data_IF_917638164144
#
_entry.id   IF_917638164144
#
_cell.length_a   1.000
_cell.length_b   1.000
_cell.length_c   1.000
_cell.angle_alpha   90.00
_cell.angle_beta   90.00
_cell.angle_gamma   90.00
#
_symmetry.space_group_name_H-M   'P 1'
#
loop_
_entity.id
_entity.type
_entity.pdbx_description
1 polymer ?
#
# COMPACT_ATOMS: atom_id res chain seq x y z
N UNK A 1 22.43 -10.56 39.37
CA UNK A 1 22.42 -10.27 38.11
C UNK A 1 24.19 -10.55 37.69
N UNK A 2 24.71 -11.02 37.21
CA UNK A 2 26.48 -10.63 37.09
C UNK A 2 26.62 -10.31 35.78
N UNK A 3 26.05 -10.82 34.82
CA UNK A 3 26.21 -10.79 33.54
C UNK A 3 24.85 -10.64 33.01
N UNK A 4 24.76 -10.21 31.69
CA UNK A 4 23.64 -10.64 30.32
C UNK A 4 23.94 -10.40 29.05
N UNK A 5 24.08 -11.09 28.48
CA UNK A 5 24.04 -11.14 26.98
C UNK A 5 22.31 -11.83 26.43
N UNK A 6 22.28 -11.04 25.43
CA UNK A 6 20.91 -11.33 24.08
C UNK A 6 21.44 -12.30 23.66
N UNK A 7 21.00 -12.74 23.12
CA UNK A 7 21.59 -14.36 21.69
C UNK A 7 20.23 -14.15 21.25
N UNK A 8 18.82 -13.66 20.98
CA UNK A 8 18.65 -13.18 19.75
C UNK A 8 17.68 -12.08 20.08
N UNK A 9 17.13 -11.29 18.85
CA UNK A 9 15.92 -10.28 18.30
C UNK A 9 15.52 -10.17 17.47
N UNK A 10 14.17 -10.39 17.74
CA UNK A 10 12.91 -11.00 16.64
C UNK A 10 13.47 -12.13 15.98
N UNK A 11 14.16 -11.64 14.23
CA UNK A 11 14.10 -13.08 13.44
C UNK A 11 15.82 -13.16 13.48
N UNK A 12 16.46 -11.95 14.41
CA UNK A 12 17.71 -11.80 14.44
C UNK A 12 18.19 -13.34 15.19
N UNK A 13 19.76 -13.69 15.57
CA UNK A 13 19.82 -14.75 16.17
C UNK A 13 21.51 -14.38 16.13
N UNK A 14 22.39 -14.77 17.16
CA UNK A 14 23.90 -14.44 17.43
C UNK A 14 24.18 -15.90 15.96
N UNK A 15 24.08 -16.83 15.70
CA UNK A 15 24.42 -17.17 14.94
C UNK A 15 24.27 -17.12 13.07
N UNK A 16 23.39 -15.98 13.09
CA UNK A 16 22.97 -15.49 12.05
C UNK A 16 23.44 -14.12 11.57
N UNK A 17 24.42 -13.74 11.07
CA UNK A 17 24.56 -12.52 10.32
C UNK A 17 25.61 -11.87 11.37
N UNK A 18 25.55 -12.23 12.80
CA UNK A 18 26.30 -11.47 13.38
C UNK A 18 27.84 -10.60 13.42
N UNK A 19 27.61 -9.28 13.46
CA UNK A 19 29.47 -8.40 13.26
C UNK A 19 29.36 -7.76 14.00
N UNK A 20 30.38 -7.25 14.24
CA UNK A 20 30.97 -6.53 15.10
C UNK A 20 31.65 -5.21 14.53
N UNK A 21 32.11 -4.03 15.64
CA UNK A 21 32.59 -3.16 15.54
C UNK A 21 33.17 -3.39 14.47
N UNK A 22 34.32 -3.84 14.51
CA UNK A 22 35.80 -3.70 13.76
C UNK A 22 35.54 -4.20 12.41
N UNK A 23 33.99 -5.36 12.03
CA UNK A 23 33.71 -5.93 10.49
C UNK A 23 33.13 -4.45 9.84
N UNK A 24 32.16 -3.27 10.98
CA UNK A 24 32.16 -2.25 10.46
C UNK A 24 32.84 -1.43 9.72
N UNK A 25 34.13 -1.30 10.65
CA UNK A 25 35.26 -0.32 10.52
C UNK A 25 35.98 -0.82 9.01
N UNK A 26 36.27 -2.01 9.31
CA UNK A 26 36.93 -2.57 8.17
C UNK A 26 36.34 -2.80 6.95
N UNK A 27 34.75 -2.84 6.61
CA UNK A 27 33.79 -2.85 5.59
C UNK A 27 33.92 -1.54 5.12
N UNK A 28 34.03 -0.63 5.75
CA UNK A 28 34.16 1.48 5.39
C UNK A 28 34.96 1.55 4.79
N UNK A 29 36.49 0.91 5.48
CA UNK A 29 37.83 1.06 4.68
C UNK A 29 37.56 0.13 3.29
N UNK A 30 37.19 -0.98 3.50
CA UNK A 30 37.68 -1.66 2.04
C UNK A 30 36.90 -1.03 1.02
N UNK A 31 35.78 -0.05 1.24
CA UNK A 31 34.73 0.57 0.39
C UNK A 31 35.61 1.62 0.01
N UNK A 32 36.52 2.76 0.81
CA UNK A 32 36.90 3.62 0.59
C UNK A 32 38.19 3.62 -0.48
N UNK A 33 39.01 2.40 -0.02
CA UNK A 33 40.47 2.41 -0.43
C UNK A 33 40.32 1.61 -1.92
N UNK A 34 39.39 0.18 -1.54
CA UNK A 34 39.29 -0.86 -2.75
C UNK A 34 38.64 -0.71 -3.89
N UNK A 35 37.58 0.48 -3.13
CA UNK A 35 36.14 0.73 -4.11
C UNK A 35 35.87 -1.30 -4.09
N UNK A 36 36.06 -1.82 -3.06
CA UNK A 36 34.89 -3.20 -3.03
C UNK A 36 33.80 -3.35 -2.06
N UNK A 37 32.75 -3.30 -2.75
CA UNK A 37 31.40 -3.64 -1.89
C UNK A 37 31.14 -4.79 -1.19
N UNK A 38 31.83 -5.69 -1.38
CA UNK A 38 31.64 -7.36 -0.80
C UNK A 38 31.41 -7.25 0.29
N UNK A 39 32.24 -6.90 0.99
CA UNK A 39 32.78 -6.77 2.69
C UNK A 39 31.03 -6.08 3.19
N UNK A 40 30.94 -4.22 2.62
CA UNK A 40 30.22 -3.94 3.52
C UNK A 40 28.32 -4.78 3.31
N UNK A 41 28.44 -5.30 1.83
CA UNK A 41 27.01 -6.07 1.47
C UNK A 41 26.75 -7.38 2.34
N UNK A 42 28.00 -8.03 3.28
CA UNK A 42 28.06 -8.91 4.15
C UNK A 42 27.19 -8.41 5.40
N UNK A 43 28.00 -6.85 5.92
CA UNK A 43 27.42 -6.60 7.08
C UNK A 43 26.18 -5.90 7.33
N UNK A 44 25.58 -5.58 5.93
CA UNK A 44 24.40 -4.66 6.19
C UNK A 44 23.02 -5.47 5.64
N UNK A 45 22.35 -5.98 6.42
CA UNK A 45 21.01 -6.51 5.82
C UNK A 45 20.52 -5.91 5.20
N UNK A 46 19.71 -6.37 4.40
CA UNK A 46 18.21 -5.42 3.76
C UNK A 46 17.05 -5.35 4.85
N UNK A 47 16.49 -4.60 5.08
CA UNK A 47 15.43 -4.54 5.66
C UNK A 47 13.98 -5.80 5.46
N UNK A 48 14.23 -6.04 4.37
CA UNK A 48 13.39 -7.28 4.56
C UNK A 48 13.63 -8.06 5.15
N UNK A 49 14.87 -8.69 5.46
CA UNK A 49 15.18 -9.88 6.84
C UNK A 49 14.45 -9.76 7.90
N UNK A 50 14.13 -8.40 8.20
CA UNK A 50 13.49 -8.45 9.79
C UNK A 50 11.64 -8.63 9.55
N UNK A 51 11.33 -8.72 8.03
CA UNK A 51 10.10 -8.94 8.16
C UNK A 51 9.33 -10.35 7.53
N UNK A 52 10.40 -11.50 7.36
CA UNK A 52 10.06 -12.52 6.93
C UNK A 52 9.22 -13.11 8.41
N UNK A 53 8.52 -13.16 9.32
CA UNK A 53 7.86 -13.68 10.30
C UNK A 53 6.24 -13.43 9.85
N UNK A 54 5.82 -11.96 8.60
CA UNK A 54 5.27 -11.87 8.71
C UNK A 54 4.52 -12.49 7.36
N UNK A 55 3.05 -12.45 7.17
CA UNK A 55 2.07 -12.91 5.92
C UNK A 55 2.11 -12.21 5.03
N UNK A 56 2.35 -12.66 4.00
CA UNK A 56 3.09 -12.09 2.34
C UNK A 56 1.82 -11.62 1.38
N UNK A 57 1.68 -10.24 1.06
CA UNK A 57 0.83 -10.33 -0.03
C UNK A 57 1.47 -9.50 -1.33
N UNK A 58 1.44 -10.10 -2.20
CA UNK A 58 2.11 -9.90 -3.16
C UNK A 58 1.14 -9.00 -4.20
N UNK A 59 2.24 -7.32 -4.35
CA UNK A 59 1.13 -6.30 -5.21
C UNK A 59 1.43 -6.25 -6.75
N UNK A 60 0.81 -6.14 -7.59
CA UNK A 60 1.05 -5.93 -9.04
C UNK A 60 1.72 -4.13 -9.15
N UNK A 61 2.94 -4.23 -9.74
CA UNK A 61 3.67 -2.74 -10.03
C UNK A 61 2.92 -1.78 -9.94
N UNK A 62 2.23 -1.72 -10.93
CA UNK A 62 0.92 -0.77 -10.89
C UNK A 62 0.51 -0.13 -9.67
N UNK A 63 -0.01 -0.87 -8.58
CA UNK A 63 -0.47 -0.88 -7.38
C UNK A 63 0.88 -0.38 -6.00
N UNK A 64 1.68 -0.71 -6.43
CA UNK A 64 3.08 -0.03 -5.46
C UNK A 64 3.38 1.02 -4.99
N UNK A 65 3.37 1.94 -6.25
CA UNK A 65 3.50 3.32 -5.96
C UNK A 65 1.98 3.78 -5.09
N UNK A 66 0.60 3.85 -5.42
CA UNK A 66 -0.18 4.45 -4.89
C UNK A 66 -0.29 3.66 -3.17
N UNK A 67 0.15 2.71 -3.19
CA UNK A 67 0.47 2.10 -1.85
C UNK A 67 1.52 2.63 -0.60
N UNK A 68 2.76 3.21 -1.61
CA UNK A 68 3.63 3.93 -1.17
C UNK A 68 2.91 5.71 -1.26
N UNK A 69 2.15 5.93 -1.19
CA UNK A 69 1.27 7.57 -1.39
C UNK A 69 0.33 7.16 -0.06
N UNK A 70 -0.27 5.94 0.36
CA UNK A 70 -0.89 5.49 2.04
C UNK A 70 -2.21 5.30 1.76
N UNK A 71 -2.35 4.57 -0.19
CA UNK A 71 -3.93 4.16 -0.87
C UNK A 71 -3.97 2.53 0.14
N UNK A 72 -5.08 2.58 0.31
CA UNK A 72 -5.65 1.27 0.44
C UNK A 72 -5.33 0.16 -0.52
N UNK A 73 -4.85 -1.23 -0.38
CA UNK A 73 -4.95 -1.58 -1.24
C UNK A 73 -6.22 -2.99 -1.81
N UNK A 74 -6.74 -2.82 -3.44
CA UNK A 74 -8.04 -3.00 -3.43
C UNK A 74 -7.61 -4.60 -4.14
N UNK A 75 -8.73 -5.38 -4.54
CA UNK A 75 -8.17 -6.75 -5.01
C UNK A 75 -7.89 -6.40 -6.81
N UNK A 76 -7.56 -5.54 -7.13
CA UNK A 76 -7.61 -5.30 -8.80
C UNK A 76 -5.60 -5.30 -8.09
N UNK A 77 -5.09 -4.70 -7.51
CA UNK A 77 -3.93 -4.53 -7.72
C UNK A 77 -3.04 -5.97 -7.06
N UNK A 78 -3.96 -6.75 -6.55
CA UNK A 78 -3.51 -7.98 -5.33
C UNK A 78 -3.01 -8.88 -7.11
N UNK A 79 -1.63 -9.79 -6.93
CA UNK A 79 -1.26 -10.43 -7.30
C UNK A 79 -1.15 -12.09 -6.90
N UNK A 80 -0.25 -11.84 -5.46
CA UNK A 80 -0.58 -13.16 -4.72
C UNK A 80 -0.73 -12.95 -3.45
N UNK A 81 -1.18 -13.70 -2.66
CA UNK A 81 -1.15 -14.36 -1.01
C UNK A 81 -0.59 -15.30 -0.71
N UNK A 82 -0.64 -15.24 0.82
CA UNK A 82 -0.39 -16.14 1.72
C UNK A 82 -1.39 -17.29 2.27
N UNK A 83 -1.32 -18.13 2.42
CA UNK A 83 -2.40 -19.11 3.09
C UNK A 83 -2.62 -18.58 4.68
N UNK A 84 -3.80 -18.88 5.32
CA UNK A 84 -4.70 -18.83 6.42
C UNK A 84 -4.25 -17.22 6.79
N UNK A 85 -4.55 -16.37 5.97
CA UNK A 85 -4.90 -14.93 5.96
C UNK A 85 -6.22 -14.75 7.00
N UNK A 86 -6.06 -13.80 8.20
CA UNK A 86 -7.47 -13.99 8.81
C UNK A 86 -7.76 -12.18 8.86
N UNK A 87 -8.96 -12.15 8.96
CA UNK A 87 -9.30 -10.47 9.38
C UNK A 87 -8.17 -10.15 10.48
N UNK A 88 -7.77 -8.42 9.95
CA UNK A 88 -7.21 -7.64 11.05
C UNK A 88 -6.14 -7.79 10.97
N UNK A 89 -5.35 -9.34 10.44
CA UNK A 89 -3.94 -9.88 10.82
C UNK A 89 -2.93 -8.44 10.19
N UNK A 90 -1.68 -8.33 10.67
CA UNK A 90 -0.90 -8.15 10.62
C UNK A 90 -0.14 -8.57 9.39
N UNK A 91 0.24 -7.94 7.97
CA UNK A 91 0.76 -7.92 7.13
C UNK A 91 1.88 -7.21 6.24
N UNK A 92 2.61 -8.31 5.60
CA UNK A 92 3.38 -7.17 4.48
C UNK A 92 2.91 -7.06 2.99
N UNK A 93 3.24 -5.84 2.81
CA UNK A 93 2.74 -6.36 1.14
C UNK A 93 4.01 -5.77 0.55
N UNK A 94 4.64 -6.72 -0.41
CA UNK A 94 5.49 -7.04 -1.21
C UNK A 94 5.73 -6.56 -2.45
N UNK A 95 6.46 -6.67 -3.38
CA UNK A 95 6.34 -6.37 -4.57
C UNK A 95 6.85 -7.64 -5.27
N UNK A 96 6.50 -8.20 -6.65
CA UNK A 96 6.95 -9.37 -7.13
C UNK A 96 8.21 -9.89 -7.37
N UNK A 97 9.29 -8.75 -6.88
CA UNK A 97 10.54 -8.72 -6.60
C UNK A 97 10.83 -9.03 -5.21
N UNK A 98 10.42 -9.01 -4.60
CA UNK A 98 10.26 -9.54 -3.09
C UNK A 98 10.94 -8.27 -1.95
N UNK A 99 10.95 -6.99 -2.29
CA UNK A 99 10.75 -5.91 -1.84
C UNK A 99 9.76 -5.50 -1.13
N UNK A 100 10.22 -4.90 0.35
CA UNK A 100 8.83 -4.63 1.26
C UNK A 100 8.34 -3.23 0.89
N UNK A 101 7.03 -3.20 0.73
CA UNK A 101 6.33 -2.05 0.14
C UNK A 101 6.06 -1.24 1.55
N UNK A 102 4.82 -2.40 2.43
CA UNK A 102 4.34 -1.50 3.71
C UNK A 102 3.94 -2.55 4.49
N UNK A 103 3.57 -2.32 5.89
CA UNK A 103 3.05 -3.21 6.95
C UNK A 103 1.60 -2.65 6.88
N UNK A 104 0.72 -3.71 6.89
CA UNK A 104 -0.60 -3.33 6.56
C UNK A 104 -1.56 -4.51 7.37
N UNK A 105 -3.17 -4.11 8.16
CA UNK A 105 -3.93 -4.75 8.22
C UNK A 105 -4.55 -5.09 7.14
N UNK A 106 -4.56 -6.24 7.20
CA UNK A 106 -5.63 -7.62 6.80
C UNK A 106 -7.26 -7.19 6.65
N UNK A 107 -8.06 -6.79 5.55
CA UNK A 107 -9.44 -6.41 6.07
C UNK A 107 -10.05 -7.99 5.36
N UNK A 108 -9.71 -8.59 4.65
CA UNK A 108 -10.12 -9.86 3.78
C UNK A 108 -9.54 -11.08 4.12
N UNK A 109 -10.52 -12.15 4.28
CA UNK A 109 -9.25 -13.65 4.74
C UNK A 109 -9.05 -14.32 3.55
N UNK A 110 -7.88 -15.01 3.85
CA UNK A 110 -7.47 -15.90 2.42
C UNK A 110 -9.17 -16.17 0.89
N UNK A 111 -9.93 -16.67 2.04
CA UNK A 111 -10.96 -16.94 1.33
C UNK A 111 -11.78 -16.61 0.74
N UNK A 112 -11.60 -14.97 1.09
CA UNK A 112 -12.43 -13.65 0.60
C UNK A 112 -11.57 -13.25 -0.93
N UNK A 113 -10.67 -13.29 -0.45
CA UNK A 113 -9.46 -12.50 -1.70
C UNK A 113 -9.29 -13.56 -2.45
N UNK A 114 -9.66 -14.60 -3.10
CA UNK A 114 -9.88 -15.64 -3.92
C UNK A 114 -11.03 -15.83 -4.22
N UNK A 115 -12.22 -15.51 -3.61
CA UNK A 115 -13.51 -15.63 -4.24
C UNK A 115 -14.18 -14.11 -5.05
N UNK A 116 -13.85 -13.09 -4.52
CA UNK A 116 -14.57 -11.79 -4.65
C UNK A 116 -13.63 -11.33 -5.71
N UNK A 117 -14.26 -10.49 -6.69
CA UNK A 117 -13.78 -9.71 -7.69
C UNK A 117 -13.87 -8.06 -7.46
N UNK A 118 -14.27 -7.52 -6.07
CA UNK A 118 -14.13 -6.68 -5.71
C UNK A 118 -13.67 -6.13 -4.00
N UNK A 119 -13.23 -5.28 -3.83
CA UNK A 119 -13.14 -4.73 -1.81
C UNK A 119 -11.67 -4.46 -1.70
N UNK A 120 -11.62 -4.24 -0.66
CA UNK A 120 -10.39 -3.75 0.04
C UNK A 120 -9.24 -5.08 0.60
N UNK A 121 -8.51 -5.53 0.28
CA UNK A 121 -7.56 -6.14 1.03
C UNK A 121 -7.01 -5.80 2.14
N UNK A 122 -6.08 -4.51 2.10
CA UNK A 122 -5.25 -4.22 3.40
C UNK A 122 -5.83 -2.52 3.22
N UNK A 123 -5.26 -2.57 4.80
CA UNK A 123 -5.48 -0.91 5.03
C UNK A 123 -3.95 -1.01 5.89
N UNK A 124 -3.32 0.36 5.02
CA UNK A 124 -1.44 0.31 5.06
C UNK A 124 -1.84 0.84 6.75
N UNK A 125 -0.63 0.50 7.52
CA UNK A 125 -0.36 0.63 8.85
C UNK A 125 0.95 1.76 8.74
N UNK A 126 1.32 1.04 7.93
CA UNK A 126 3.40 1.87 7.59
C UNK A 126 3.83 1.29 6.54
N UNK A 127 3.93 3.00 5.69
CA UNK A 127 4.89 2.77 4.42
C UNK A 127 6.26 2.36 5.07
N UNK A 128 7.33 1.46 4.16
CA UNK A 128 8.22 1.74 4.53
C UNK A 128 9.24 1.68 3.04
N UNK A 129 8.89 1.64 1.45
CA UNK A 129 9.39 1.93 0.25
C UNK A 129 9.14 3.32 0.28
N UNK A 130 10.00 4.12 -0.62
CA UNK A 130 9.89 5.33 -0.76
C UNK A 130 8.81 5.48 -2.23
N UNK A 131 8.25 6.86 -2.10
CA UNK A 131 7.86 7.72 -3.41
C UNK A 131 8.11 7.72 -4.75
N UNK A 132 7.24 7.34 -5.44
CA UNK A 132 7.88 7.49 -6.63
C UNK A 132 9.50 6.47 -7.12
N UNK A 133 9.13 5.40 -6.43
CA UNK A 133 10.15 3.92 -6.84
C UNK A 133 9.61 3.59 -8.08
N UNK A 134 8.56 3.21 -7.98
CA UNK A 134 7.63 2.86 -9.13
C UNK A 134 6.99 4.03 -10.26
N UNK A 135 6.62 3.51 -11.22
CA UNK A 135 5.57 4.85 -11.99
C UNK A 135 4.62 5.11 -11.47
N UNK A 136 3.85 6.32 -11.70
CA UNK A 136 2.30 6.52 -10.99
C UNK A 136 1.13 5.97 -12.26
N UNK A 137 0.51 5.18 -11.94
CA UNK A 137 -0.19 4.37 -12.77
C UNK A 137 -1.61 3.88 -12.21
N UNK A 138 -2.07 4.70 -11.67
CA UNK A 138 -3.50 5.26 -10.75
C UNK A 138 -4.45 6.04 -11.97
N UNK A 139 -5.53 5.54 -12.38
CA UNK A 139 -6.53 6.18 -13.19
C UNK A 139 -6.44 5.72 -14.53
N UNK A 140 -5.37 4.79 -15.06
CA UNK A 140 -4.92 4.07 -16.49
C UNK A 140 -6.15 2.36 -16.21
N UNK A 141 -7.29 2.87 -15.11
CA UNK A 141 -7.28 0.82 -15.28
C UNK A 141 -8.86 1.16 -16.37
N UNK A 142 -9.61 -0.39 -16.22
CA UNK A 142 -10.59 -0.41 -17.19
C UNK A 142 -11.74 0.01 -16.63
N UNK A 143 -12.35 0.49 -15.29
CA UNK A 143 -12.73 1.22 -14.38
C UNK A 143 -12.61 2.65 -14.91
N UNK A 144 -11.38 3.35 -14.47
CA UNK A 144 -11.16 4.62 -14.55
C UNK A 144 -11.44 4.93 -16.28
N UNK A 145 -11.39 3.83 -17.05
CA UNK A 145 -11.50 4.67 -18.59
C UNK A 145 -13.21 4.50 -18.61
N UNK A 146 -13.91 3.39 -18.11
CA UNK A 146 -15.37 3.52 -18.52
C UNK A 146 -15.90 4.88 -17.85
N UNK A 147 -15.03 5.39 -16.74
CA UNK A 147 -16.00 6.27 -16.25
C UNK A 147 -15.55 7.58 -17.07
N UNK A 148 -14.19 7.37 -17.51
CA UNK A 148 -14.05 8.96 -18.28
C UNK A 148 -14.69 9.10 -19.54
N UNK A 149 -15.14 7.57 -20.24
CA UNK A 149 -15.95 7.64 -21.47
C UNK A 149 -17.49 8.10 -21.13
N UNK A 150 -18.21 7.51 -19.46
CA UNK A 150 -19.16 7.53 -19.63
C UNK A 150 -19.11 9.00 -18.89
N UNK A 151 -18.87 10.25 -18.46
CA UNK A 151 -18.60 11.41 -18.14
C UNK A 151 -18.46 11.98 -19.76
N UNK A 152 -18.00 11.61 -20.56
CA UNK A 152 -17.68 12.29 -22.12
C UNK A 152 -19.49 11.87 -22.44
N UNK A 153 -20.08 10.35 -22.76
CA UNK A 153 -21.21 10.53 -23.30
C UNK A 153 -21.95 11.27 -22.58
N UNK A 154 -21.75 11.93 -21.50
CA UNK A 154 -23.18 12.71 -20.59
C UNK A 154 -23.82 11.81 -19.61
N UNK A 155 -23.73 10.54 -19.47
CA UNK A 155 -24.64 9.60 -18.44
C UNK A 155 -23.32 9.49 -17.15
N UNK A 156 -22.48 10.60 -16.67
CA UNK A 156 -21.98 11.29 -15.55
C UNK A 156 -22.24 12.34 -15.50
N UNK A 157 -22.12 13.01 -14.05
CA UNK A 157 -21.90 14.50 -14.39
C UNK A 157 -20.54 14.82 -14.59
N UNK A 158 -19.70 16.01 -14.70
CA UNK A 158 -18.26 16.37 -14.75
C UNK A 158 -17.35 16.05 -13.81
N UNK A 159 -17.82 15.87 -12.44
CA UNK A 159 -17.14 15.17 -11.30
C UNK A 159 -17.21 13.75 -11.29
N UNK A 160 -17.98 13.05 -12.11
CA UNK A 160 -18.01 11.47 -12.27
C UNK A 160 -19.48 11.08 -11.23
N UNK A 161 -20.15 11.92 -11.00
CA UNK A 161 -21.52 11.45 -10.09
C UNK A 161 -22.76 11.25 -10.84
N UNK A 162 -23.03 9.61 -10.22
CA UNK A 162 -24.52 9.64 -10.75
C UNK A 162 -25.55 10.39 -11.29
N UNK A 163 -26.56 10.24 -12.26
CA UNK A 163 -27.21 11.25 -12.69
C UNK A 163 -28.72 10.67 -12.77
N UNK A 164 -29.67 10.83 -13.19
CA UNK A 164 -30.73 10.00 -13.44
C UNK A 164 -30.62 9.04 -14.23
N UNK A 165 -29.71 9.16 -15.62
CA UNK A 165 -29.51 8.46 -16.80
C UNK A 165 -28.50 7.82 -16.87
N UNK A 166 -28.02 7.40 -15.42
CA UNK A 166 -26.78 6.32 -15.20
C UNK A 166 -27.54 5.08 -14.88
N UNK A 167 -26.50 3.86 -15.46
CA UNK A 167 -27.25 1.98 -15.79
C UNK A 167 -26.86 2.18 -14.08
N UNK A 168 -28.05 1.04 -13.74
CA UNK A 168 -27.60 0.31 -12.62
C UNK A 168 -26.58 -0.38 -12.22
N UNK A 169 -25.60 -0.73 -13.49
CA UNK A 169 -24.68 -1.34 -13.44
C UNK A 169 -23.28 -0.78 -13.40
N UNK A 170 -23.63 0.75 -12.93
CA UNK A 170 -22.84 1.53 -12.52
C UNK A 170 -22.45 1.43 -10.89
N UNK A 171 -23.70 1.13 -10.17
CA UNK A 171 -23.55 1.25 -8.70
C UNK A 171 -22.84 -0.16 -8.09
N UNK A 172 -22.03 -0.47 -6.99
CA UNK A 172 -21.62 -1.65 -6.63
C UNK A 172 -22.27 -1.64 -5.47
N UNK A 173 -22.86 -2.72 -4.51
CA UNK A 173 -22.71 -3.21 -3.26
C UNK A 173 -21.92 -3.96 -2.62
N UNK A 174 -21.53 -2.95 -1.38
CA UNK A 174 -20.90 -3.79 -0.29
C UNK A 174 -21.00 -4.49 0.64
N UNK A 175 -20.96 -5.77 0.89
CA UNK A 175 -21.01 -6.52 1.66
C UNK A 175 -22.36 -5.87 3.51
N UNK A 176 -22.08 -4.72 3.23
CA UNK A 176 -22.89 -4.46 4.38
C UNK A 176 -23.98 -3.89 3.99
N UNK A 177 -24.24 -4.00 2.67
CA UNK A 177 -25.39 -3.81 2.34
C UNK A 177 -25.73 -2.11 1.68
N UNK A 178 -24.51 -1.29 2.05
CA UNK A 178 -24.55 -0.31 1.03
C UNK A 178 -24.30 0.08 -0.29
N UNK A 179 -24.44 0.71 -1.31
CA UNK A 179 -24.46 1.13 -2.35
C UNK A 179 -23.39 1.91 -2.75
N UNK A 180 -22.45 1.50 -3.19
CA UNK A 180 -21.11 2.07 -2.50
C UNK A 180 -20.74 1.80 -4.04
N UNK A 181 -19.95 3.18 -4.87
CA UNK A 181 -19.28 2.90 -5.90
C UNK A 181 -17.92 2.65 -5.99
N UNK A 182 -16.96 1.86 -6.80
CA UNK A 182 -15.94 1.44 -6.84
C UNK A 182 -14.68 2.08 -6.62
N UNK A 183 -14.68 3.07 -5.88
CA UNK A 183 -13.58 3.60 -5.40
C UNK A 183 -14.31 4.06 -3.62
N UNK A 184 -15.04 3.11 -3.36
CA UNK A 184 -15.23 3.31 -1.46
C UNK A 184 -15.72 4.61 -1.07
N UNK A 185 -16.41 5.51 -2.10
CA UNK A 185 -17.04 6.54 -1.65
C UNK A 185 -18.00 6.66 -0.50
N UNK A 186 -18.47 6.08 0.59
CA UNK A 186 -19.66 6.35 1.46
C UNK A 186 -20.31 7.96 0.85
N UNK A 187 -21.42 7.70 0.27
CA UNK A 187 -22.15 8.87 0.77
C UNK A 187 -23.55 8.34 1.02
N UNK A 188 -24.32 8.82 2.17
CA UNK A 188 -25.64 8.66 2.64
C UNK A 188 -25.86 8.98 4.10
N UNK A 189 -25.44 10.90 4.27
CA UNK A 189 -26.91 11.63 4.76
C UNK A 189 -26.55 12.83 3.90
N UNK A 190 -27.52 13.43 3.54
CA UNK A 190 -27.57 15.04 3.38
C UNK A 190 -26.95 15.64 4.04
N UNK A 191 -26.14 16.66 4.46
CA UNK A 191 -25.79 17.56 5.75
C UNK A 191 -26.83 18.79 5.67
N UNK A 192 -27.76 18.62 6.29
CA UNK A 192 -28.34 19.17 6.76
C UNK A 192 -27.89 20.54 6.99
N UNK A 193 -29.28 21.57 6.36
CA UNK A 193 -28.59 22.98 6.17
C UNK A 193 -27.69 23.43 7.71
N UNK A 194 -26.46 23.62 7.53
CA UNK A 194 -25.83 23.97 8.61
C UNK A 194 -24.38 24.94 8.05
N UNK A 195 -24.62 25.95 8.23
CA UNK A 195 -23.33 27.18 8.21
C UNK A 195 -23.01 27.60 7.03
N UNK A 196 -22.97 29.43 6.69
CA UNK A 196 -22.80 29.81 5.68
C UNK A 196 -20.94 29.68 5.34
N UNK A 197 -20.62 29.43 3.93
CA UNK A 197 -19.59 29.42 3.32
C UNK A 197 -18.83 30.70 3.87
N UNK A 198 -17.81 30.20 4.53
CA UNK A 198 -16.44 31.05 4.83
C UNK A 198 -15.83 31.21 3.65
N UNK A 199 -15.77 32.69 2.83
CA UNK A 199 -14.76 32.80 1.39
C UNK A 199 -13.50 32.51 2.04
N UNK A 200 -12.90 31.26 0.95
CA UNK A 200 -11.51 31.70 1.09
C UNK A 200 -10.66 32.94 0.89
N UNK A 201 -9.70 33.10 1.19
CA UNK A 201 -8.75 34.76 0.41
C UNK A 201 -8.31 34.18 -0.97
N UNK A 202 -8.71 35.15 -2.17
CA UNK A 202 -7.76 34.94 -3.01
C UNK A 202 -6.44 35.84 -2.64
N UNK A 203 -5.72 34.63 -3.14
CA UNK A 203 -3.98 35.50 -3.52
C UNK A 203 -4.00 35.87 -4.90
N UNK A 204 -3.89 37.20 -4.46
CA UNK A 204 -3.62 37.95 -5.90
C UNK A 204 -1.98 37.67 -5.97
N UNK A 205 -1.47 37.26 -7.29
CA UNK A 205 -0.25 37.32 -7.49
C UNK A 205 -0.82 37.74 -9.55
N UNK A 206 -0.75 39.06 -9.72
CA UNK A 206 -0.51 39.68 -10.82
C UNK A 206 1.27 40.61 -10.34
N UNK A 207 1.93 39.84 -11.68
CA UNK A 207 3.11 40.51 -11.93
C UNK A 207 3.69 39.77 -13.27
#
# INVERSE_FOLDING_TARGET
MEELRRIRTGVISEDDHLSTMHDVLDAQWMLENEKDESYLRKVILPCEYLLTNYKRVVVKDSAVNAVCYGAKLMIPGLARFDDGIERDDLIIIMTTKGEAVALAYAEMTTSQMASVDHGIVARSKRVIMDRDTYPRRWGLGPTALKKRSMMKEGLLDKYGRPQNNTPSDWFYVDYGGVKTNAEGVRYGTDPGKSGSKRARPVDDDDE
#
